data_IF_953227888019
#
_entry.id   IF_953227888019
#
_cell.length_a   1.000
_cell.length_b   1.000
_cell.length_c   1.000
_cell.angle_alpha   90.00
_cell.angle_beta   90.00
_cell.angle_gamma   90.00
#
_symmetry.space_group_name_H-M   'P 1'
#
loop_
_entity.id
_entity.type
_entity.pdbx_description
1 polymer ?
#
# COMPACT_ATOMS: atom_id res chain seq x y z
N UNK A 1 2.67 -16.33 20.55
CA UNK A 1 1.79 -15.79 19.47
C UNK A 1 1.65 -14.49 19.16
N UNK A 2 1.86 -13.02 20.06
CA UNK A 2 1.69 -11.85 19.54
C UNK A 2 2.99 -11.31 18.92
N UNK A 3 4.07 -11.68 19.21
CA UNK A 3 5.25 -11.62 19.04
C UNK A 3 5.79 -12.01 17.44
N UNK A 4 4.87 -12.98 17.46
CA UNK A 4 5.76 -13.63 16.12
C UNK A 4 5.01 -13.35 15.06
N UNK A 5 3.81 -12.72 15.03
CA UNK A 5 2.83 -12.20 14.27
C UNK A 5 3.64 -11.14 13.44
N UNK A 6 4.16 -10.19 14.67
CA UNK A 6 4.36 -8.81 14.53
C UNK A 6 6.02 -9.02 13.76
N UNK A 7 6.79 -9.86 14.32
CA UNK A 7 7.97 -10.15 13.38
C UNK A 7 7.37 -11.02 12.17
N UNK A 8 6.69 -11.26 12.21
CA UNK A 8 6.13 -12.35 10.75
C UNK A 8 5.66 -11.02 9.47
N UNK A 9 5.13 -9.95 9.81
CA UNK A 9 4.71 -9.14 9.55
C UNK A 9 6.00 -8.23 9.11
N UNK A 10 6.80 -7.92 9.74
CA UNK A 10 7.71 -6.92 9.62
C UNK A 10 9.29 -7.70 8.41
N UNK A 11 8.75 -8.99 8.65
CA UNK A 11 10.08 -9.67 7.37
C UNK A 11 9.05 -9.86 6.14
N UNK A 12 7.66 -9.91 5.73
CA UNK A 12 7.14 -9.95 4.33
C UNK A 12 6.87 -7.95 4.30
N UNK A 13 7.50 -7.13 5.30
CA UNK A 13 7.32 -5.83 4.75
C UNK A 13 8.82 -5.61 4.20
N UNK A 14 9.74 -6.38 4.95
CA UNK A 14 11.10 -5.87 4.40
C UNK A 14 11.48 -6.98 3.30
N UNK A 15 10.56 -8.20 2.79
CA UNK A 15 11.03 -8.04 1.72
C UNK A 15 9.72 -7.45 0.63
N UNK A 16 9.00 -7.21 0.46
CA UNK A 16 8.03 -6.11 -0.39
C UNK A 16 8.90 -4.87 -0.85
N UNK A 17 9.95 -4.05 0.42
CA UNK A 17 10.71 -3.27 0.37
C UNK A 17 12.03 -3.57 -0.63
N UNK A 18 12.69 -4.48 -0.69
CA UNK A 18 13.66 -5.27 -1.61
C UNK A 18 12.84 -5.87 -2.84
N UNK A 19 11.19 -6.27 -3.48
CA UNK A 19 10.49 -6.11 -4.40
C UNK A 19 10.79 -4.86 -4.84
N UNK A 20 9.54 -4.06 -4.19
CA UNK A 20 9.52 -2.52 -4.44
C UNK A 20 11.05 -1.90 -5.13
N UNK A 21 12.20 -1.78 -4.68
CA UNK A 21 13.24 -1.39 -5.35
C UNK A 21 13.83 -1.75 -6.56
N UNK A 22 13.12 -2.74 -7.04
CA UNK A 22 13.56 -3.60 -7.96
C UNK A 22 12.39 -2.87 -9.28
N UNK A 23 11.40 -2.96 -8.79
CA UNK A 23 9.90 -2.17 -9.46
C UNK A 23 10.41 -1.08 -9.71
N UNK A 24 11.26 0.20 -9.20
CA UNK A 24 11.76 1.18 -9.76
C UNK A 24 12.34 1.43 -11.04
N UNK A 25 13.47 0.33 -11.92
CA UNK A 25 14.28 0.11 -12.77
C UNK A 25 13.13 -0.13 -14.23
N UNK A 26 14.22 -0.06 -15.13
CA UNK A 26 13.75 0.17 -16.81
C UNK A 26 13.29 -1.41 -16.83
N UNK A 27 12.95 -2.48 -16.01
CA UNK A 27 12.18 -3.60 -16.27
C UNK A 27 11.13 -3.62 -15.53
N UNK A 28 10.22 -2.74 -15.65
CA UNK A 28 8.78 -2.75 -14.77
C UNK A 28 8.01 -3.69 -15.79
N UNK A 29 8.18 -3.59 -17.43
CA UNK A 29 7.06 -3.70 -18.57
C UNK A 29 7.58 -5.95 -18.31
N UNK A 30 8.58 -6.41 -17.70
CA UNK A 30 9.31 -7.75 -18.21
C UNK A 30 8.89 -8.49 -16.61
N UNK A 31 8.36 -7.82 -15.26
CA UNK A 31 8.35 -8.65 -14.77
C UNK A 31 6.62 -8.20 -14.17
N UNK A 32 5.80 -7.50 -14.82
CA UNK A 32 4.54 -6.98 -14.80
C UNK A 32 3.58 -8.14 -14.41
N UNK A 33 3.88 -9.85 -14.12
CA UNK A 33 3.13 -10.70 -13.66
C UNK A 33 3.46 -10.70 -12.25
N UNK A 34 4.86 -11.40 -12.51
CA UNK A 34 5.26 -11.54 -10.69
C UNK A 34 5.34 -10.11 -9.88
N UNK A 35 5.23 -9.34 -10.39
CA UNK A 35 4.34 -8.28 -9.77
C UNK A 35 3.19 -7.95 -9.19
N UNK A 36 2.54 -8.27 -10.48
CA UNK A 36 0.97 -8.45 -9.98
C UNK A 36 0.38 -9.25 -8.58
N UNK A 37 1.38 -11.11 -9.36
CA UNK A 37 1.49 -12.18 -8.14
C UNK A 37 2.13 -11.66 -6.50
N UNK A 38 2.90 -11.03 -6.85
CA UNK A 38 3.51 -10.54 -5.58
C UNK A 38 2.77 -9.63 -4.79
N UNK A 39 1.60 -8.61 -5.08
CA UNK A 39 0.61 -6.93 -4.88
C UNK A 39 -0.23 -8.06 -4.63
N UNK A 40 -0.70 -9.47 -5.00
CA UNK A 40 -2.07 -9.90 -4.62
C UNK A 40 -1.25 -10.77 -3.56
N UNK A 41 -0.45 -11.29 -3.21
CA UNK A 41 -0.06 -11.76 -1.81
C UNK A 41 0.17 -10.99 -1.30
N UNK A 42 0.62 -9.72 -0.75
CA UNK A 42 0.86 -8.90 0.52
C UNK A 42 -0.55 -8.36 0.44
N UNK A 43 -1.87 -8.21 -0.20
CA UNK A 43 -2.77 -7.55 -0.30
C UNK A 43 -3.85 -9.12 0.78
N UNK A 44 -3.38 -9.92 0.65
CA UNK A 44 -3.98 -10.84 0.88
C UNK A 44 -3.26 -11.54 2.74
N UNK A 45 -2.01 -11.61 2.41
CA UNK A 45 -1.27 -12.36 3.94
C UNK A 45 -1.25 -11.52 4.89
N UNK A 46 -0.95 -10.10 4.72
CA UNK A 46 -0.72 -8.92 5.48
C UNK A 46 -1.80 -8.19 5.31
N UNK A 47 -2.60 -8.02 4.59
CA UNK A 47 -3.40 -6.84 4.36
C UNK A 47 -4.81 -7.38 5.19
N UNK A 48 -5.08 -9.21 4.82
CA UNK A 48 -6.05 -9.30 4.27
C UNK A 48 -7.31 -9.11 4.00
N UNK A 49 -7.19 -8.57 2.45
CA UNK A 49 -7.92 -7.74 1.85
C UNK A 49 -8.21 -8.75 1.11
N UNK A 50 -9.80 -9.09 0.73
CA UNK A 50 -10.47 -9.63 0.23
C UNK A 50 -11.09 -9.15 -1.24
N UNK A 51 -11.09 -9.51 -2.12
CA UNK A 51 -11.60 -8.95 -3.96
C UNK A 51 -13.06 -8.70 -3.57
N UNK A 52 -14.07 -9.17 -2.45
CA UNK A 52 -15.25 -8.61 -2.01
C UNK A 52 -15.00 -7.14 -0.96
N UNK A 53 -14.05 -7.01 -0.75
CA UNK A 53 -14.22 -6.00 0.82
C UNK A 53 -14.64 -4.14 -0.47
N UNK A 54 -15.20 -3.62 0.10
CA UNK A 54 -15.31 -2.32 0.11
C UNK A 54 -14.00 -1.43 0.32
N UNK A 55 -14.11 0.06 0.02
CA UNK A 55 -12.96 0.87 -0.09
C UNK A 55 -12.96 0.98 1.59
N UNK A 56 -14.10 1.17 2.39
CA UNK A 56 -14.19 1.62 3.76
C UNK A 56 -13.44 0.62 4.27
N UNK A 57 -13.86 -0.71 4.35
CA UNK A 57 -13.14 -2.02 4.90
C UNK A 57 -11.56 -2.40 4.94
N UNK A 58 -11.24 -1.86 2.99
CA UNK A 58 -9.92 -1.70 3.24
C UNK A 58 -8.99 -1.04 3.30
N UNK A 59 -9.64 0.31 4.11
CA UNK A 59 -9.09 1.55 4.61
C UNK A 59 -9.24 1.10 6.32
N UNK A 60 -10.12 0.58 6.77
CA UNK A 60 -10.24 -0.02 8.21
C UNK A 60 -9.07 -0.86 8.55
N UNK A 61 -8.47 -1.89 7.33
CA UNK A 61 -8.20 -3.30 7.53
C UNK A 61 -6.58 -2.49 7.76
N UNK A 62 -5.79 -1.43 6.84
CA UNK A 62 -5.01 -0.72 6.66
C UNK A 62 -4.52 0.02 8.24
N UNK A 63 -5.52 0.83 8.47
CA UNK A 63 -5.30 1.09 9.69
C UNK A 63 -4.95 0.96 10.81
N UNK A 64 -5.74 -0.21 10.83
CA UNK A 64 -5.85 -1.74 12.32
C UNK A 64 -4.56 -1.67 12.55
N UNK A 65 -3.30 -1.56 11.18
CA UNK A 65 -1.84 -2.16 10.80
C UNK A 65 -1.40 -0.63 11.66
N UNK A 66 -1.61 0.29 11.52
CA UNK A 66 -0.97 1.67 11.66
C UNK A 66 -0.49 1.70 13.35
N UNK A 67 -1.02 0.95 14.24
CA UNK A 67 -0.90 0.50 15.61
C UNK A 67 0.45 -0.47 16.12
N UNK A 68 1.00 -1.08 14.78
CA UNK A 68 1.61 -2.45 15.13
C UNK A 68 3.22 -1.89 14.24
N UNK A 69 2.84 -1.13 13.10
CA UNK A 69 4.16 -0.59 12.08
C UNK A 69 4.09 0.88 12.08
N UNK A 70 5.53 1.17 11.59
CA UNK A 70 6.01 2.57 11.43
C UNK A 70 5.55 3.31 9.95
N UNK A 71 5.02 4.70 9.86
CA UNK A 71 4.28 4.82 9.12
C UNK A 71 5.38 4.98 7.27
N UNK A 72 6.69 4.96 7.62
CA UNK A 72 6.78 4.32 6.21
C UNK A 72 6.91 2.59 5.44
N UNK A 73 6.37 1.78 6.58
CA UNK A 73 5.82 0.66 6.37
C UNK A 73 4.46 0.70 6.06
N UNK A 74 3.64 1.77 6.23
CA UNK A 74 2.17 1.72 6.09
C UNK A 74 2.26 2.49 4.72
N UNK A 75 2.75 3.18 4.31
CA UNK A 75 3.42 4.00 3.37
C UNK A 75 3.85 2.93 1.63
N UNK A 76 4.29 1.92 2.36
CA UNK A 76 4.48 1.13 1.24
C UNK A 76 3.62 -0.13 0.93
N UNK A 77 3.04 -0.36 2.19
CA UNK A 77 1.91 -1.20 1.73
C UNK A 77 0.79 -0.70 1.11
N UNK A 78 0.22 0.95 1.45
CA UNK A 78 -0.59 2.00 0.59
C UNK A 78 0.09 1.63 -1.07
N UNK A 79 1.40 1.85 -1.00
CA UNK A 79 1.60 1.55 -2.79
C UNK A 79 1.50 0.64 -3.21
N UNK A 80 1.71 -0.99 -2.30
CA UNK A 80 0.68 -2.15 -3.23
C UNK A 80 -1.06 -1.87 -3.14
N UNK A 81 -1.57 -1.24 -2.79
CA UNK A 81 -3.05 -0.69 -3.02
C UNK A 81 -3.34 0.30 -4.40
N UNK A 82 -2.10 1.07 -4.23
CA UNK A 82 -2.20 2.31 -6.32
C UNK A 82 -1.51 0.80 -7.12
N UNK A 83 -0.84 0.42 -7.14
CA UNK A 83 -0.53 -0.68 -7.73
C UNK A 83 -1.80 -1.71 -8.70
N UNK A 84 -2.62 -2.09 -7.34
CA UNK A 84 -3.51 -2.96 -7.84
C UNK A 84 -4.52 -2.18 -8.18
N UNK A 85 -5.09 -1.06 -7.82
CA UNK A 85 -5.86 -0.34 -8.45
C UNK A 85 -5.74 0.13 -9.80
N UNK A 86 -4.37 0.61 -10.32
CA UNK A 86 -3.56 0.66 -11.65
C UNK A 86 -3.73 -0.82 -12.45
N UNK A 87 -3.65 -1.95 -11.71
CA UNK A 87 -3.57 -3.07 -12.52
C UNK A 87 -4.86 -3.46 -13.22
N UNK A 88 -5.89 -3.39 -11.92
CA UNK A 88 -7.09 -3.63 -12.26
C UNK A 88 -8.03 -2.76 -12.71
N UNK A 89 -7.77 -1.15 -12.85
CA UNK A 89 -8.59 -0.03 -13.09
C UNK A 89 -9.54 -0.29 -11.96
N UNK A 90 -9.66 -0.66 -11.07
CA UNK A 90 -10.87 -0.55 -9.90
C UNK A 90 -10.40 0.43 -8.87
N UNK A 91 -11.53 1.25 -8.85
CA UNK A 91 -10.90 2.80 -8.36
C UNK A 91 -11.52 2.33 -6.47
N UNK A 92 -12.07 1.56 -5.91
CA UNK A 92 -11.87 1.45 -5.06
C UNK A 92 -10.32 1.47 -4.20
N UNK A 93 -9.31 0.11 -4.77
CA UNK A 93 -8.11 0.11 -4.14
C UNK A 93 -7.59 1.85 -4.06
N UNK A 94 -7.54 2.77 -5.27
CA UNK A 94 -7.32 3.87 -5.52
C UNK A 94 -7.59 5.02 -4.13
N UNK A 95 -8.83 5.00 -3.94
CA UNK A 95 -9.76 5.64 -3.19
C UNK A 95 -9.43 5.49 -1.94
N UNK A 96 -9.47 3.57 -1.62
CA UNK A 96 -8.68 3.53 -0.14
C UNK A 96 -7.29 3.61 0.10
N UNK A 97 -6.48 4.12 -1.08
CA UNK A 97 -4.71 4.32 -0.78
C UNK A 97 -5.16 5.92 -0.90
N UNK A 98 -5.89 6.61 -1.20
CA UNK A 98 -6.06 8.17 -1.18
C UNK A 98 -6.39 8.43 0.71
N UNK A 99 -7.40 8.08 0.67
CA UNK A 99 -8.11 8.17 2.46
C UNK A 99 -6.41 7.47 3.16
N UNK A 100 -6.27 6.52 3.19
CA UNK A 100 -5.05 6.27 4.09
C UNK A 100 -3.67 6.97 4.15
N UNK A 101 -3.35 7.58 3.07
CA UNK A 101 -2.30 8.60 2.81
C UNK A 101 -2.63 9.94 3.80
N UNK A 102 -4.00 10.33 3.11
CA UNK A 102 -4.28 11.42 3.82
C UNK A 102 -4.51 11.55 5.54
N UNK A 103 -4.59 10.41 5.76
CA UNK A 103 -4.75 10.09 7.33
C UNK A 103 -3.32 10.33 7.88
N UNK A 104 -2.73 9.73 7.30
CA UNK A 104 -0.87 9.39 7.50
C UNK A 104 -0.68 10.80 7.44
N UNK A 105 -0.73 11.84 6.54
CA UNK A 105 -0.43 13.33 6.24
C UNK A 105 -0.37 13.86 7.75
N UNK A 106 -2.39 13.55 7.75
CA UNK A 106 -2.35 14.69 8.69
C UNK A 106 -1.70 13.66 10.45
N UNK A 107 -1.83 12.94 10.24
CA UNK A 107 -0.88 12.41 11.95
C UNK A 107 0.45 12.62 11.97
N UNK A 108 1.01 12.39 10.99
CA UNK A 108 2.74 12.65 10.82
C UNK A 108 3.11 13.60 10.61
N UNK A 109 2.38 14.91 11.72
CA UNK A 109 2.99 16.43 12.25
C UNK A 109 4.19 16.52 12.20
N UNK A 110 5.36 16.16 12.78
CA UNK A 110 6.46 16.23 12.66
C UNK A 110 7.46 15.81 11.30
N UNK A 111 6.72 14.95 9.98
CA UNK A 111 7.58 14.73 8.94
C UNK A 111 6.56 15.62 7.63
N UNK A 112 7.34 16.65 6.91
CA UNK A 112 6.72 17.13 6.16
C UNK A 112 7.68 16.41 4.82
N UNK A 113 6.27 15.38 4.24
CA UNK A 113 6.92 14.75 3.08
C UNK A 113 6.81 15.12 1.72
N UNK A 114 7.06 15.57 0.83
CA UNK A 114 7.41 15.86 -0.01
C UNK A 114 6.59 14.80 -0.66
N UNK A 115 7.28 13.43 -1.03
CA UNK A 115 7.09 12.60 -1.53
C UNK A 115 5.50 12.19 -1.34
N UNK A 116 4.97 12.55 -0.02
CA UNK A 116 3.76 11.95 0.10
C UNK A 116 2.42 12.45 -0.71
N UNK A 117 2.72 14.10 -0.28
CA UNK A 117 1.89 14.82 -1.40
C UNK A 117 2.12 14.87 -2.38
N UNK A 118 3.14 14.44 -3.29
CA UNK A 118 3.26 14.17 -4.78
C UNK A 118 2.21 12.51 -4.77
N UNK A 119 2.15 12.20 -4.19
CA UNK A 119 1.35 10.66 -4.19
C UNK A 119 -0.08 10.99 -4.10
N UNK A 120 -0.31 11.85 -3.19
CA UNK A 120 -1.61 12.42 -2.86
C UNK A 120 -2.12 12.88 -4.19
N UNK A 121 -1.37 14.14 -4.81
CA UNK A 121 -1.88 14.60 -6.31
C UNK A 121 -1.80 13.72 -7.06
N UNK A 122 -1.16 13.08 -7.60
CA UNK A 122 -1.17 11.54 -8.57
C UNK A 122 -2.58 10.57 -8.12
N UNK A 123 -2.83 10.41 -7.25
CA UNK A 123 -4.00 9.59 -6.95
C UNK A 123 -5.44 10.32 -6.93
N UNK A 124 -4.93 11.95 -6.67
CA UNK A 124 -6.03 13.00 -7.14
C UNK A 124 -6.55 13.27 -8.50
N UNK A 125 -5.41 12.61 -9.81
CA UNK A 125 -5.55 12.99 -10.83
C UNK A 125 -6.07 11.61 -11.25
N UNK A 126 -6.19 10.52 -10.80
CA UNK A 126 -6.23 9.30 -11.22
C UNK A 126 -7.80 9.23 -10.66
N UNK A 127 -8.35 9.60 -9.87
CA UNK A 127 -9.40 9.26 -9.56
C UNK A 127 -10.82 10.51 -10.09
N UNK A 128 -9.67 11.29 -11.12
CA UNK A 128 -10.79 12.33 -11.81
C UNK A 128 -10.38 11.68 -13.05
N UNK A 129 -10.16 10.76 -13.60
CA UNK A 129 -10.10 10.20 -14.66
C UNK A 129 -11.27 9.29 -15.07
#
# INVERSE_FOLDING_TARGET
>A
MLQDKRDYLKRMIRNLEKVMLRFTGLDRELHFEEMALTIDKYLKEVLLIEVSDSEEEITLKMMDLSSKTDFKELELLNDVLIYKGKLTQDNKYLKAAYRILSEIEKKDIMTFSFVRQQKLAELQQLLKA
#
